data_IF_886044965364
#
_entry.id   IF_886044965364
#
_cell.length_a   1.000
_cell.length_b   1.000
_cell.length_c   1.000
_cell.angle_alpha   90.00
_cell.angle_beta   90.00
_cell.angle_gamma   90.00
#
_symmetry.space_group_name_H-M   'P 1'
#
loop_
_entity.id
_entity.type
_entity.pdbx_description
1 polymer ?
#
# COMPACT_ATOMS: atom_id res chain seq x y z
N UNK A 1 -20.19 7.57 9.43
CA UNK A 1 -18.77 7.62 9.65
C UNK A 1 -18.05 8.03 8.42
N UNK A 2 -17.04 8.77 8.56
CA UNK A 2 -16.09 8.85 7.42
C UNK A 2 -15.01 8.29 7.54
N UNK A 3 -15.48 7.06 6.56
CA UNK A 3 -13.46 6.41 6.25
C UNK A 3 -13.17 7.31 5.09
N UNK A 4 -11.81 7.59 5.39
CA UNK A 4 -11.14 8.52 4.57
C UNK A 4 -10.01 7.85 3.59
N UNK A 5 -9.66 6.40 4.43
CA UNK A 5 -8.64 5.40 4.05
C UNK A 5 -9.17 4.16 4.80
N UNK A 6 -8.97 3.28 3.71
CA UNK A 6 -9.20 1.75 3.54
C UNK A 6 -8.51 0.83 3.22
N UNK A 7 -7.78 0.12 4.27
CA UNK A 7 -6.36 -0.72 3.89
C UNK A 7 -6.76 -2.29 3.78
N UNK A 8 -6.70 -3.15 3.19
CA UNK A 8 -6.35 -4.23 2.63
C UNK A 8 -5.50 -4.49 2.71
N UNK A 9 -4.62 -5.32 3.37
CA UNK A 9 -3.54 -6.48 3.06
C UNK A 9 -3.67 -7.83 2.65
N UNK A 10 -2.76 -8.18 1.43
CA UNK A 10 -3.59 -8.99 1.11
C UNK A 10 -2.37 -9.96 0.36
N UNK A 11 -2.87 -11.30 0.13
CA UNK A 11 -1.83 -12.26 -0.38
C UNK A 11 -2.25 -12.72 -1.88
N UNK A 12 -1.20 -12.74 -2.79
CA UNK A 12 -1.61 -13.33 -4.42
C UNK A 12 -0.05 -13.77 -4.34
N UNK A 13 -0.22 -15.20 -5.20
CA UNK A 13 0.93 -15.92 -5.79
C UNK A 13 2.25 -15.76 -4.29
N UNK A 14 1.58 -16.41 -3.55
CA UNK A 14 2.99 -16.02 -2.03
C UNK A 14 3.39 -14.73 -1.81
N UNK A 15 2.51 -13.84 -2.43
CA UNK A 15 3.34 -12.24 -2.17
C UNK A 15 2.72 -11.12 -1.60
N UNK A 16 3.14 -10.65 -0.64
CA UNK A 16 2.48 -9.83 0.34
C UNK A 16 1.94 -8.22 -0.31
N UNK A 17 0.87 -7.81 -0.69
CA UNK A 17 0.85 -6.54 -0.86
C UNK A 17 -0.11 -5.53 -0.23
N UNK A 18 -0.14 -4.44 0.20
CA UNK A 18 -1.47 -3.51 1.05
C UNK A 18 -1.83 -2.65 0.24
N UNK A 19 -3.00 -3.10 -0.34
CA UNK A 19 -4.35 -2.31 -1.17
C UNK A 19 -4.41 -1.47 -0.59
N UNK A 20 -4.18 -0.05 -0.84
CA UNK A 20 -4.90 0.93 -0.14
C UNK A 20 -5.79 1.39 -0.84
N UNK A 21 -7.50 2.27 -0.23
CA UNK A 21 -8.11 2.74 -1.44
C UNK A 21 -8.27 4.50 0.07
N UNK A 22 -7.70 5.58 -1.01
CA UNK A 22 -7.67 6.90 -0.53
C UNK A 22 -8.85 7.20 -0.93
N UNK A 23 -9.98 7.43 -0.24
CA UNK A 23 -11.56 8.26 -0.63
C UNK A 23 -11.21 9.64 -1.18
N UNK A 24 -10.53 10.39 -0.54
CA UNK A 24 -10.65 11.47 -0.09
C UNK A 24 -9.82 11.81 -1.42
N UNK A 25 -8.35 11.53 -1.35
CA UNK A 25 -8.16 11.54 -2.40
C UNK A 25 -7.90 11.29 -3.54
N UNK A 26 -9.03 10.34 -4.20
CA UNK A 26 -9.48 9.81 -4.86
C UNK A 26 -8.51 8.96 -5.89
N UNK A 27 -7.88 7.82 -4.65
CA UNK A 27 -6.52 7.18 -5.34
C UNK A 27 -6.72 5.33 -4.75
N UNK A 28 -6.29 4.74 -5.44
CA UNK A 28 -5.90 3.26 -5.64
C UNK A 28 -4.42 3.30 -5.58
N UNK A 29 -3.59 2.80 -4.49
CA UNK A 29 -2.96 2.45 -3.89
C UNK A 29 -2.18 1.32 -3.92
N UNK A 30 -1.18 0.95 -4.22
CA UNK A 30 -0.36 -0.22 -4.12
C UNK A 30 0.68 -0.40 -3.38
N UNK A 31 0.93 -0.62 -1.80
CA UNK A 31 2.06 -0.81 -1.49
C UNK A 31 2.54 -2.34 -1.56
N UNK A 32 3.65 -2.19 -2.71
CA UNK A 32 4.34 -3.42 -3.31
C UNK A 32 6.28 -3.38 -3.18
N UNK A 33 6.94 -3.92 -2.51
CA UNK A 33 8.33 -4.35 -2.65
C UNK A 33 8.60 -4.88 -3.06
N UNK A 34 8.02 -5.64 -4.22
CA UNK A 34 8.42 -6.03 -5.41
C UNK A 34 8.39 -6.03 -6.47
N UNK A 35 7.29 -5.41 -6.44
CA UNK A 35 6.87 -4.12 -7.88
C UNK A 35 8.23 -3.39 -8.49
N UNK A 36 8.49 -3.62 -9.85
CA UNK A 36 9.59 -3.45 -10.61
C UNK A 36 8.83 -2.36 -11.82
N UNK A 37 7.73 -2.33 -12.10
CA UNK A 37 7.05 -2.17 -13.27
C UNK A 37 5.70 -2.76 -13.65
N UNK A 38 4.48 -3.15 -14.37
CA UNK A 38 3.96 -3.99 -14.92
C UNK A 38 4.23 -4.94 -15.77
N UNK A 39 4.59 -6.05 -14.64
CA UNK A 39 4.43 -7.47 -15.22
C UNK A 39 2.85 -7.32 -14.94
N UNK A 40 2.68 -8.82 -15.35
CA UNK A 40 1.49 -9.92 -15.96
C UNK A 40 0.88 -9.29 -14.69
N UNK A 41 1.73 -10.67 -13.95
CA UNK A 41 1.37 -10.70 -12.47
C UNK A 41 0.59 -9.21 -11.59
N UNK A 42 1.59 -8.55 -11.52
CA UNK A 42 0.74 -7.01 -11.07
C UNK A 42 -0.48 -6.27 -11.68
N UNK A 43 -0.58 -7.02 -13.11
CA UNK A 43 -1.70 -6.46 -13.61
C UNK A 43 -2.94 -7.08 -13.35
N UNK A 44 -2.57 -8.15 -13.45
CA UNK A 44 -3.62 -9.57 -13.18
C UNK A 44 -4.32 -9.14 -11.70
N UNK A 45 -3.10 -8.42 -10.41
CA UNK A 45 -3.56 -8.28 -9.27
C UNK A 45 -4.81 -7.21 -8.98
N UNK A 46 -3.73 -5.95 -9.47
CA UNK A 46 -4.34 -4.58 -9.88
C UNK A 46 -5.90 -4.79 -10.11
N UNK A 47 -6.12 -5.41 -11.17
CA UNK A 47 -7.84 -5.43 -11.70
C UNK A 47 -8.63 -6.17 -10.88
N UNK A 48 -7.90 -7.44 -10.34
CA UNK A 48 -8.61 -8.15 -9.66
C UNK A 48 -9.08 -6.97 -8.24
N UNK A 49 -8.13 -6.94 -7.68
CA UNK A 49 -8.60 -5.89 -6.65
C UNK A 49 -9.53 -5.11 -6.63
N UNK A 50 -9.19 -4.08 -7.82
CA UNK A 50 -9.92 -2.40 -8.04
C UNK A 50 -11.60 -3.28 -8.20
N UNK A 51 -11.44 -4.57 -9.41
CA UNK A 51 -12.56 -4.60 -9.62
C UNK A 51 -13.68 -4.92 -8.76
N UNK A 52 -12.99 -5.81 -7.73
CA UNK A 52 -13.70 -6.83 -6.19
C UNK A 52 -14.42 -5.45 -5.19
N UNK A 53 -13.20 -4.18 -5.19
CA UNK A 53 -13.67 -3.43 -4.54
C UNK A 53 -14.98 -2.67 -5.18
N UNK A 54 -14.63 -2.46 -6.26
CA UNK A 54 -15.38 -1.49 -6.98
C UNK A 54 -17.17 -2.35 -6.77
N UNK A 55 -17.14 -3.15 -6.91
CA UNK A 55 -18.31 -4.43 -6.98
C UNK A 55 -18.74 -4.48 -5.23
N UNK A 56 -17.93 -4.43 -4.49
CA UNK A 56 -18.72 -4.62 -3.18
C UNK A 56 -19.34 -3.37 -2.40
N UNK A 57 -18.87 -2.24 -3.35
CA UNK A 57 -18.86 -0.83 -2.62
C UNK A 57 -20.17 -0.41 -3.40
N UNK A 58 -20.35 -1.11 -4.89
CA UNK A 58 -22.01 -0.86 -5.39
C UNK A 58 -22.74 -1.71 -4.33
N UNK A 59 -22.45 -2.93 -4.57
CA UNK A 59 -23.68 -3.89 -4.00
C UNK A 59 -23.91 -3.67 -2.24
N UNK A 60 -22.96 -2.78 -1.52
CA UNK A 60 -22.68 -2.12 -0.34
C UNK A 60 -24.18 -0.80 -0.44
N UNK A 61 -24.85 -0.27 -1.06
CA UNK A 61 -25.53 0.67 -1.33
C UNK A 61 -25.02 1.72 -1.13
N UNK A 62 -23.55 2.14 -1.24
CA UNK A 62 -22.84 3.31 -0.69
C UNK A 62 -23.41 4.36 -1.39
N UNK A 63 -22.76 5.80 -1.12
CA UNK A 63 -23.05 6.54 -1.54
C UNK A 63 -22.25 6.35 -3.44
N UNK A 64 -22.75 6.43 -4.42
CA UNK A 64 -21.71 6.73 -5.60
C UNK A 64 -20.33 7.48 -5.51
N UNK A 65 -19.25 6.80 -5.58
CA UNK A 65 -17.73 8.00 -5.45
C UNK A 65 -17.26 8.31 -7.16
N UNK A 66 -17.61 7.54 -8.11
CA UNK A 66 -16.83 7.64 -9.47
C UNK A 66 -15.78 7.09 -9.30
N UNK A 67 -15.54 5.68 -8.90
CA UNK A 67 -14.17 4.84 -8.81
C UNK A 67 -13.42 4.29 -10.05
N UNK A 68 -14.12 4.24 -11.12
CA UNK A 68 -13.59 4.51 -12.38
C UNK A 68 -12.39 5.79 -12.89
N UNK A 69 -12.99 6.51 -12.06
CA UNK A 69 -12.15 7.99 -12.12
C UNK A 69 -10.75 8.30 -11.16
N UNK A 70 -10.68 7.25 -10.48
CA UNK A 70 -10.09 7.08 -9.50
C UNK A 70 -8.32 6.90 -9.98
N UNK A 71 -7.20 7.76 -9.90
CA UNK A 71 -5.70 7.55 -10.10
C UNK A 71 -5.53 6.17 -9.40
N UNK A 72 -4.30 5.30 -10.14
CA UNK A 72 -3.41 4.22 -9.40
C UNK A 72 -1.98 4.78 -9.29
N UNK A 73 -1.53 3.87 -8.14
CA UNK A 73 -0.22 4.51 -7.31
C UNK A 73 0.41 3.30 -6.93
N UNK A 74 1.61 3.11 -7.56
CA UNK A 74 2.65 2.62 -6.87
C UNK A 74 3.73 3.62 -6.48
N UNK A 75 3.60 3.60 -5.10
CA UNK A 75 4.79 4.21 -4.19
C UNK A 75 5.99 3.46 -4.68
N UNK A 76 7.63 4.45 -4.48
CA UNK A 76 8.77 3.67 -4.30
C UNK A 76 8.90 3.20 -2.79
N UNK A 77 8.32 2.11 -3.35
CA UNK A 77 8.72 1.35 -2.07
C UNK A 77 10.47 0.71 -1.93
N UNK A 78 10.96 0.66 -0.95
CA UNK A 78 12.36 0.18 -0.71
C UNK A 78 11.99 -1.34 -0.78
N UNK A 79 13.18 -1.84 -1.40
CA UNK A 79 12.90 -3.48 -2.30
C UNK A 79 13.24 -4.64 -1.04
N UNK A 80 12.00 -5.38 -0.66
CA UNK A 80 12.47 -6.28 0.55
C UNK A 80 13.38 -7.50 -0.04
N UNK A 81 14.30 -7.79 0.70
CA UNK A 81 15.36 -8.91 0.39
C UNK A 81 14.57 -10.49 1.08
N UNK A 82 13.84 -10.67 0.51
CA UNK A 82 12.89 -12.02 0.82
C UNK A 82 11.79 -11.55 0.35
N UNK A 83 10.84 -12.86 1.09
CA UNK A 83 9.44 -12.98 0.86
C UNK A 83 8.73 -12.97 1.92
N UNK A 84 9.28 -12.67 3.12
CA UNK A 84 8.41 -12.68 4.25
C UNK A 84 7.49 -11.66 4.73
N UNK A 85 6.44 -12.17 5.35
CA UNK A 85 5.46 -11.09 5.84
C UNK A 85 6.37 -10.11 6.96
N UNK A 86 7.16 -10.47 7.70
CA UNK A 86 7.62 -9.51 8.24
C UNK A 86 8.65 -8.37 7.76
N UNK A 87 9.56 -8.64 6.98
CA UNK A 87 10.12 -7.40 5.81
C UNK A 87 8.91 -6.62 5.26
N UNK A 88 7.85 -7.32 5.12
CA UNK A 88 7.00 -6.59 4.54
C UNK A 88 6.38 -5.26 5.12
N UNK A 89 5.99 -6.21 6.74
CA UNK A 89 5.29 -5.09 7.65
C UNK A 89 6.50 -4.47 8.30
N UNK A 90 7.63 -4.61 8.58
CA UNK A 90 8.60 -3.73 8.59
C UNK A 90 9.01 -2.41 7.35
N UNK A 91 8.79 -2.84 6.70
CA UNK A 91 9.01 -1.84 5.30
C UNK A 91 8.04 -0.61 5.42
N UNK A 92 6.53 -1.26 5.23
CA UNK A 92 5.42 -0.67 5.64
C UNK A 92 5.42 0.19 6.78
N UNK A 93 5.56 0.20 7.99
CA UNK A 93 5.87 0.86 9.07
C UNK A 93 6.93 1.48 9.35
N UNK A 94 7.84 1.32 8.34
CA UNK A 94 9.69 2.22 8.03
C UNK A 94 8.36 3.53 6.91
N UNK A 95 8.05 3.42 6.02
CA UNK A 95 7.05 4.18 5.00
C UNK A 95 6.40 4.94 5.22
N UNK A 96 5.73 4.28 6.23
CA UNK A 96 4.22 4.67 7.16
C UNK A 96 4.67 5.78 8.23
N UNK A 97 5.77 5.94 8.84
CA UNK A 97 6.42 6.40 9.95
C UNK A 97 7.42 7.52 9.22
N UNK A 98 7.97 6.96 7.46
CA UNK A 98 8.90 8.22 7.19
C UNK A 98 7.53 9.38 6.72
N UNK A 99 6.34 8.82 6.33
CA UNK A 99 5.01 9.69 5.48
C UNK A 99 4.85 10.47 6.98
N UNK A 100 4.49 9.70 7.52
CA UNK A 100 3.83 10.51 8.72
C UNK A 100 5.37 11.23 9.41
N UNK A 101 6.42 11.45 9.51
CA UNK A 101 7.24 12.46 10.09
C UNK A 101 7.71 13.48 9.25
N UNK A 102 6.86 13.72 8.05
CA UNK A 102 7.45 14.87 7.23
C UNK A 102 6.24 16.08 7.15
N UNK A 103 6.72 16.93 8.18
CA UNK A 103 6.52 18.33 7.94
C UNK A 103 7.64 19.06 7.78
N UNK A 104 7.71 19.68 6.10
CA UNK A 104 8.80 20.60 6.19
C UNK A 104 10.35 20.12 5.95
N UNK A 105 11.41 20.56 5.45
CA UNK A 105 12.81 20.35 5.92
C UNK A 105 12.87 21.04 7.23
N UNK A 106 13.74 20.17 7.72
CA UNK A 106 14.36 20.31 9.21
C UNK A 106 15.69 19.65 8.83
N UNK A 107 16.83 19.83 9.13
CA UNK A 107 18.38 19.84 8.83
C UNK A 107 18.65 18.92 9.59
N UNK A 108 19.97 17.97 9.02
CA UNK A 108 20.56 17.31 9.89
C UNK A 108 20.65 17.28 11.55
N UNK A 109 20.46 15.93 11.85
CA UNK A 109 21.79 15.48 12.97
C UNK A 109 20.60 14.29 14.10
N UNK A 110 21.45 12.98 13.92
CA UNK A 110 21.10 11.98 15.02
C UNK A 110 20.85 10.75 14.24
N UNK A 111 21.60 10.15 14.73
CA UNK A 111 21.79 8.37 14.89
C UNK A 111 21.09 8.02 15.95
N UNK A 112 19.89 6.98 14.96
CA UNK A 112 18.76 6.12 15.73
C UNK A 112 19.14 4.88 14.95
N UNK A 113 19.77 3.58 15.99
CA UNK A 113 19.89 2.37 15.52
C UNK A 113 18.98 1.57 15.87
N UNK A 114 18.48 1.04 14.65
CA UNK A 114 17.21 0.09 15.04
C UNK A 114 17.88 -1.23 15.59
N UNK A 115 18.18 -1.73 16.79
CA UNK A 115 18.39 -3.40 17.10
C UNK A 115 17.54 -4.27 17.08
N UNK A 116 18.05 -4.98 16.34
CA UNK A 116 17.30 -5.84 15.56
C UNK A 116 17.17 -7.31 16.60
N UNK A 117 15.99 -8.07 16.47
CA UNK A 117 15.97 -8.98 16.19
C UNK A 117 15.05 -10.24 15.12
N UNK A 118 15.91 -11.19 14.55
CA UNK A 118 16.13 -12.40 14.10
C UNK A 118 14.62 -12.88 12.94
N UNK A 119 14.18 -13.63 12.17
CA UNK A 119 13.75 -13.99 11.06
C UNK A 119 13.12 -15.24 11.45
N UNK A 120 12.13 -15.63 10.99
CA UNK A 120 11.51 -16.92 10.82
C UNK A 120 10.57 -16.27 9.18
#
# INVERSE_FOLDING_TARGET
MKVNVCFFPSVHHEHWILFIVDIVARKFIFLDSVYYGESPFHMEVKDLMINNFIKTWEESRLRRMGFRNFGIEYPNMPKQIGRCLRDFCAQVDANFCFAESSPAPIQDEGRGRCKGQTCC
#
